data_IF_023292810108
#
_entry.id   IF_023292810108
#
_cell.length_a   1.000
_cell.length_b   1.000
_cell.length_c   1.000
_cell.angle_alpha   90.00
_cell.angle_beta   90.00
_cell.angle_gamma   90.00
#
_symmetry.space_group_name_H-M   'P 1'
#
loop_
_entity.id
_entity.type
_entity.pdbx_description
1 polymer ?
#
# COMPACT_ATOMS: atom_id res chain seq x y z
N UNK A 1 4.21 -17.98 20.64
CA UNK A 1 3.05 -17.93 19.56
C UNK A 1 4.04 -17.18 18.68
N UNK A 2 4.29 -17.26 17.57
CA UNK A 2 4.97 -16.38 16.32
C UNK A 2 4.09 -14.97 15.94
N UNK A 3 4.89 -14.53 15.65
CA UNK A 3 4.50 -13.35 15.24
C UNK A 3 4.21 -12.74 14.20
N UNK A 4 3.32 -11.99 13.05
CA UNK A 4 3.97 -11.23 11.80
C UNK A 4 3.76 -9.71 12.04
N UNK A 5 4.33 -9.52 11.15
CA UNK A 5 4.00 -7.93 10.54
C UNK A 5 3.68 -7.88 9.51
N UNK A 6 2.35 -7.43 9.10
CA UNK A 6 1.17 -6.74 8.16
C UNK A 6 1.51 -5.66 8.06
N UNK A 7 2.50 -5.12 6.69
CA UNK A 7 2.13 -3.89 6.39
C UNK A 7 1.27 -3.38 5.11
N UNK A 8 0.26 -2.76 5.60
CA UNK A 8 -1.18 -2.40 4.74
C UNK A 8 -1.20 -0.62 4.69
N UNK A 9 -1.63 -0.45 3.56
CA UNK A 9 -1.86 1.31 3.33
C UNK A 9 -3.24 1.66 3.82
N UNK A 10 -4.55 0.56 3.94
CA UNK A 10 -5.77 1.02 4.17
C UNK A 10 -5.39 -0.25 5.12
N UNK A 11 -6.36 0.49 6.72
CA UNK A 11 -6.91 0.28 7.93
C UNK A 11 -7.54 1.09 8.43
N UNK A 12 -8.51 -0.13 9.76
CA UNK A 12 -9.74 0.83 10.21
C UNK A 12 -9.32 2.15 10.54
N UNK A 13 -10.17 2.93 10.13
CA UNK A 13 -11.76 3.20 9.66
C UNK A 13 -11.81 3.38 8.60
N UNK A 14 -10.73 2.95 8.01
CA UNK A 14 -10.84 2.51 6.20
C UNK A 14 -11.84 1.40 5.91
N UNK A 15 -12.48 1.64 4.74
CA UNK A 15 -13.65 0.74 4.45
C UNK A 15 -13.33 0.21 3.30
N UNK A 16 -14.08 -0.76 2.75
CA UNK A 16 -13.51 -1.66 1.41
C UNK A 16 -13.15 -2.85 1.81
N UNK A 17 -13.18 -3.97 0.37
CA UNK A 17 -12.81 -5.36 0.60
C UNK A 17 -11.50 -5.66 1.00
N UNK A 18 -10.68 -4.92 0.58
CA UNK A 18 -9.10 -5.02 0.82
C UNK A 18 -8.69 -4.49 2.34
N UNK A 19 -9.56 -4.23 2.83
CA UNK A 19 -9.79 -3.83 4.52
C UNK A 19 -10.15 -4.36 5.32
N UNK A 20 -11.53 -5.09 5.02
CA UNK A 20 -12.74 -6.40 5.56
C UNK A 20 -11.62 -7.13 5.71
N UNK A 21 -11.00 -8.06 4.53
CA UNK A 21 -10.51 -9.28 4.48
C UNK A 21 -9.21 -9.59 5.62
N UNK A 22 -7.78 -8.43 5.58
CA UNK A 22 -7.25 -8.19 6.19
C UNK A 22 -7.84 -7.80 8.39
N UNK A 23 -8.45 -7.30 8.13
CA UNK A 23 -9.32 -7.29 9.43
C UNK A 23 -9.22 -8.02 9.93
N UNK A 24 -10.79 -9.21 9.67
CA UNK A 24 -10.95 -10.44 9.70
C UNK A 24 -9.79 -11.91 9.94
N UNK A 25 -8.90 -11.20 9.24
CA UNK A 25 -7.32 -12.38 8.78
C UNK A 25 -6.75 -11.87 10.14
N UNK A 26 -6.39 -10.98 10.59
CA UNK A 26 -6.02 -10.40 12.08
C UNK A 26 -6.65 -10.91 12.96
N UNK A 27 -8.11 -10.97 13.42
CA UNK A 27 -8.84 -11.48 14.12
C UNK A 27 -8.95 -12.78 14.40
N UNK A 28 -8.98 -13.73 13.18
CA UNK A 28 -8.73 -15.16 13.33
C UNK A 28 -7.60 -16.20 13.72
N UNK A 29 -6.84 -15.43 12.72
CA UNK A 29 -5.40 -16.45 12.77
C UNK A 29 -4.93 -16.50 14.22
N UNK A 30 -5.37 -15.26 15.16
CA UNK A 30 -4.83 -15.77 16.60
C UNK A 30 -5.20 -17.10 16.81
N UNK A 31 -6.31 -17.88 16.61
CA UNK A 31 -6.89 -18.99 16.62
C UNK A 31 -5.87 -19.92 16.61
N UNK A 32 -4.86 -19.68 15.75
CA UNK A 32 -4.52 -20.58 14.93
C UNK A 32 -2.31 -20.09 15.21
N UNK A 33 -2.61 -19.73 16.17
CA UNK A 33 -0.93 -19.79 17.26
C UNK A 33 0.24 -18.17 16.69
N UNK A 34 -1.07 -17.40 16.39
CA UNK A 34 -0.16 -16.25 15.54
C UNK A 34 -0.33 -14.98 15.79
N UNK A 35 0.66 -14.48 16.46
CA UNK A 35 -0.05 -12.67 16.68
C UNK A 35 0.55 -11.43 15.11
N UNK A 36 -0.48 -10.87 15.26
CA UNK A 36 -0.38 -9.90 14.11
C UNK A 36 0.29 -8.57 14.75
N UNK A 37 1.07 -7.82 14.00
CA UNK A 37 1.42 -6.23 14.03
C UNK A 37 0.97 -5.54 13.01
N UNK A 38 0.28 -4.77 12.84
CA UNK A 38 0.13 -3.67 12.03
C UNK A 38 1.18 -2.43 11.65
N UNK A 39 1.46 -2.41 10.27
CA UNK A 39 2.05 -1.37 10.41
C UNK A 39 1.21 -0.32 8.81
N UNK A 40 0.55 0.61 9.49
CA UNK A 40 0.42 1.46 8.28
C UNK A 40 0.03 2.94 8.62
N UNK A 41 0.07 3.76 7.57
CA UNK A 41 0.18 5.47 7.66
C UNK A 41 -1.00 5.85 8.56
N UNK A 42 -0.32 7.24 9.19
CA UNK A 42 -1.12 7.75 10.23
C UNK A 42 -2.06 8.53 9.69
N UNK A 43 -1.49 9.43 8.26
CA UNK A 43 -2.40 10.00 7.50
C UNK A 43 -2.66 9.59 6.40
N UNK A 44 -2.99 8.58 5.62
CA UNK A 44 -3.16 7.82 4.95
C UNK A 44 -4.68 8.25 3.91
N UNK A 45 -5.07 8.54 2.58
CA UNK A 45 -5.79 8.53 2.29
C UNK A 45 -7.15 7.65 1.74
N UNK A 46 -8.47 7.68 2.08
CA UNK A 46 -9.13 6.44 1.87
C UNK A 46 -10.39 6.83 1.00
N UNK A 47 -10.81 6.33 0.28
CA UNK A 47 -12.28 6.09 -0.25
C UNK A 47 -13.69 5.85 0.39
N UNK A 48 -13.11 5.22 1.17
CA UNK A 48 -14.60 4.78 2.13
C UNK A 48 -14.04 4.59 3.55
N UNK A 49 -15.18 4.89 3.98
CA UNK A 49 -15.03 4.92 5.54
C UNK A 49 -15.90 4.17 6.21
N UNK A 50 -15.34 3.50 7.19
CA UNK A 50 -16.36 1.95 7.62
C UNK A 50 -16.13 1.93 9.41
N UNK A 51 -16.39 2.61 9.88
CA UNK A 51 -16.43 2.91 11.43
C UNK A 51 -16.89 1.29 12.41
N UNK A 52 -17.23 0.69 11.71
CA UNK A 52 -17.78 -0.76 12.55
C UNK A 52 -16.79 -1.57 12.01
N UNK A 53 -16.13 -1.24 11.08
CA UNK A 53 -14.40 -2.55 11.33
C UNK A 53 -13.42 -2.36 12.35
N UNK A 54 -13.77 -0.85 12.76
CA UNK A 54 -12.70 -0.48 13.71
C UNK A 54 -13.26 -1.07 14.94
N UNK A 55 -14.55 -1.48 15.02
CA UNK A 55 -15.13 -2.36 16.54
C UNK A 55 -14.47 -3.58 16.41
N UNK A 56 -14.05 -4.23 15.24
CA UNK A 56 -13.85 -5.55 14.76
C UNK A 56 -12.06 -6.09 15.04
N UNK A 57 -11.48 -4.88 14.64
CA UNK A 57 -10.07 -4.76 15.38
C UNK A 57 -9.97 -5.68 16.75
N UNK A 58 -8.61 -6.45 17.32
CA UNK A 58 -9.06 -7.01 18.74
C UNK A 58 -8.39 -6.06 19.25
N UNK A 59 -8.89 -5.09 20.54
CA UNK A 59 -8.03 -4.24 21.95
C UNK A 59 -6.32 -4.41 21.90
N UNK A 60 -5.97 -5.45 21.65
CA UNK A 60 -4.81 -6.12 21.93
C UNK A 60 -3.80 -6.04 20.83
N UNK A 61 -4.47 -5.84 19.80
CA UNK A 61 -3.73 -5.78 18.32
C UNK A 61 -2.55 -4.49 18.16
N UNK A 62 -1.34 -4.95 18.01
CA UNK A 62 -0.97 -3.42 17.89
C UNK A 62 -0.72 -3.09 16.98
N UNK A 63 -1.13 -1.78 16.32
CA UNK A 63 -1.12 -1.01 15.14
C UNK A 63 0.05 0.46 15.60
N UNK A 64 0.99 -0.05 14.52
CA UNK A 64 2.41 1.00 14.36
C UNK A 64 2.30 1.94 13.22
N UNK A 65 1.88 3.00 13.75
CA UNK A 65 1.57 4.12 12.67
C UNK A 65 2.75 5.27 12.44
N UNK A 66 2.63 5.61 11.01
CA UNK A 66 4.03 6.65 11.09
C UNK A 66 3.34 7.68 10.05
N UNK A 67 3.49 8.87 10.29
CA UNK A 67 2.99 10.36 9.12
C UNK A 67 4.21 9.94 7.63
N UNK A 68 2.73 10.10 6.91
CA UNK A 68 3.78 9.67 5.61
C UNK A 68 3.23 11.40 4.67
N UNK A 69 3.77 11.42 3.79
CA UNK A 69 4.31 11.84 2.49
C UNK A 69 3.41 12.01 1.21
N UNK A 70 2.99 12.55 0.39
CA UNK A 70 2.27 11.91 -0.79
C UNK A 70 2.26 13.30 -1.41
N UNK A 71 2.72 12.82 -2.96
CA UNK A 71 2.50 14.27 -3.89
C UNK A 71 1.06 14.52 -4.19
N UNK A 72 0.13 13.82 -3.67
CA UNK A 72 -1.06 14.46 -3.79
C UNK A 72 -1.51 15.24 -2.98
N UNK A 73 -0.73 15.58 -1.88
CA UNK A 73 -1.27 16.67 -1.29
C UNK A 73 -0.25 17.75 -1.43
N UNK A 74 0.73 17.90 -2.37
CA UNK A 74 1.26 18.66 -3.17
C UNK A 74 0.02 19.74 -4.11
N UNK A 75 -0.04 18.57 -5.00
CA UNK A 75 -1.66 19.05 -5.79
C UNK A 75 -2.61 19.50 -5.35
N UNK A 76 -3.03 19.13 -4.16
CA UNK A 76 -4.17 19.90 -3.37
C UNK A 76 -4.20 21.63 -2.96
N UNK A 77 -2.66 21.53 -2.80
CA UNK A 77 -1.98 23.02 -2.42
C UNK A 77 -2.09 23.67 -2.91
N UNK A 78 -1.36 23.38 -4.33
CA UNK A 78 -0.77 24.34 -5.21
C UNK A 78 -2.71 24.75 -6.39
N UNK A 79 -3.06 23.72 -6.15
CA UNK A 79 -4.57 23.81 -6.75
C UNK A 79 -5.37 25.05 -6.07
N UNK A 80 -5.08 25.22 -4.63
CA UNK A 80 -6.29 26.17 -3.76
C UNK A 80 -7.57 25.45 -3.39
N UNK A 81 -7.15 24.67 -3.54
CA UNK A 81 -8.58 22.80 -3.44
C UNK A 81 -8.26 23.00 -1.72
N UNK A 82 -9.72 22.77 -0.98
CA UNK A 82 -9.22 22.53 0.38
C UNK A 82 -8.82 21.09 0.55
N UNK A 83 -8.44 20.98 1.69
CA UNK A 83 -7.53 19.32 2.21
C UNK A 83 -8.87 18.65 2.45
N UNK A 84 -10.40 18.88 2.33
CA UNK A 84 -11.45 17.86 2.49
C UNK A 84 -11.62 17.49 0.97
N UNK A 85 -11.24 18.00 0.01
CA UNK A 85 -11.52 17.43 -0.77
C UNK A 85 -11.18 16.60 -2.13
N UNK A 86 -11.70 14.57 -1.74
CA UNK A 86 -10.75 13.37 -2.08
C UNK A 86 -11.22 13.51 -3.65
N UNK A 87 -9.51 13.91 -4.06
CA UNK A 87 -9.70 13.02 -5.59
C UNK A 87 -9.79 11.26 -5.55
N UNK A 88 -10.74 10.78 -5.89
CA UNK A 88 -11.33 9.71 -6.18
C UNK A 88 -10.02 9.08 -7.29
N UNK A 89 -9.61 8.10 -6.45
CA UNK A 89 -8.88 7.05 -7.87
C UNK A 89 -9.29 6.35 -8.43
N UNK A 90 -10.44 6.92 -9.19
CA UNK A 90 -11.49 6.13 -10.23
C UNK A 90 -10.95 7.60 -11.39
N UNK A 91 -10.17 7.84 -12.02
CA UNK A 91 -9.82 8.75 -13.19
C UNK A 91 -10.24 8.20 -14.27
N UNK A 92 -11.32 7.92 -14.39
CA UNK A 92 -12.38 7.42 -15.74
C UNK A 92 -13.50 8.06 -15.15
N UNK A 93 -13.63 9.55 -15.70
CA UNK A 93 -15.17 9.48 -15.62
C UNK A 93 -15.33 8.93 -17.04
N UNK A 94 -16.18 7.94 -16.91
CA UNK A 94 -17.07 7.42 -17.98
C UNK A 94 -17.69 8.69 -18.19
N UNK A 95 -17.76 9.76 -19.91
CA UNK A 95 -18.80 10.52 -20.52
C UNK A 95 -18.31 11.74 -20.79
N UNK A 96 -16.84 12.04 -20.02
CA UNK A 96 -16.86 13.44 -20.42
C UNK A 96 -15.12 13.65 -20.81
N UNK A 97 -15.06 14.25 -22.20
CA UNK A 97 -13.62 14.24 -22.80
C UNK A 97 -12.37 14.79 -21.46
N UNK A 98 -11.86 13.88 -21.96
CA UNK A 98 -10.41 14.06 -20.89
C UNK A 98 -10.18 15.53 -21.33
N UNK A 99 -9.86 16.18 -20.17
CA UNK A 99 -9.01 17.69 -20.55
C UNK A 99 -7.52 17.10 -20.63
N UNK A 100 -6.98 18.25 -21.69
CA UNK A 100 -5.40 18.18 -21.57
C UNK A 100 -4.74 17.95 -20.30
N UNK A 101 -4.71 18.70 -19.29
CA UNK A 101 -4.49 18.41 -18.14
C UNK A 101 -4.52 17.12 -17.13
N UNK A 102 -5.67 16.46 -17.67
CA UNK A 102 -6.03 15.24 -16.94
C UNK A 102 -5.34 14.10 -17.85
N UNK A 103 -4.80 14.61 -18.94
CA UNK A 103 -3.74 13.32 -20.17
C UNK A 103 -2.49 13.68 -19.18
N UNK A 104 -2.21 14.84 -19.14
CA UNK A 104 -0.55 14.87 -18.85
C UNK A 104 -0.68 14.31 -17.21
N UNK A 105 -1.68 14.72 -16.10
CA UNK A 105 -1.74 14.54 -14.87
C UNK A 105 -1.23 12.72 -14.89
N UNK A 106 -2.31 12.22 -15.59
CA UNK A 106 -2.41 10.43 -16.05
C UNK A 106 -1.03 9.96 -16.26
N UNK A 107 -0.12 10.74 -17.15
CA UNK A 107 1.03 10.31 -18.09
C UNK A 107 2.46 10.42 -16.70
N UNK A 108 2.16 11.75 -15.90
CA UNK A 108 3.27 12.09 -15.22
C UNK A 108 3.16 10.67 -13.70
N UNK A 109 2.12 10.82 -13.56
CA UNK A 109 1.27 9.59 -12.42
C UNK A 109 1.72 8.77 -12.47
N UNK A 110 1.60 7.63 -13.69
CA UNK A 110 1.88 6.79 -14.45
C UNK A 110 3.55 6.12 -14.73
N UNK A 111 3.84 6.99 -15.19
CA UNK A 111 5.54 7.42 -15.64
C UNK A 111 6.58 7.92 -14.69
N UNK A 112 6.57 8.74 -13.79
CA UNK A 112 6.95 9.16 -12.43
C UNK A 112 7.14 8.46 -11.18
N UNK A 113 5.47 8.14 -10.93
CA UNK A 113 5.35 7.81 -9.41
C UNK A 113 5.54 5.58 -9.38
N UNK A 114 6.10 5.71 -9.48
CA UNK A 114 6.30 3.99 -9.94
C UNK A 114 7.27 3.89 -8.27
N UNK A 115 6.35 2.63 -8.29
CA UNK A 115 5.04 2.15 -8.72
C UNK A 115 3.64 2.25 -8.36
N UNK A 116 3.86 3.39 -7.46
CA UNK A 116 2.43 4.20 -7.11
C UNK A 116 2.88 5.27 -6.12
N UNK A 117 1.83 6.49 -6.57
CA UNK A 117 2.05 7.88 -5.74
C UNK A 117 2.60 7.67 -4.15
N UNK A 118 2.86 6.43 -3.81
CA UNK A 118 3.32 6.38 -2.02
C UNK A 118 4.64 5.51 -2.37
N UNK A 119 5.40 5.96 -3.17
CA UNK A 119 6.64 5.40 -3.57
C UNK A 119 7.23 6.33 -2.56
N UNK A 120 6.90 7.55 -2.12
CA UNK A 120 8.07 8.48 -1.29
C UNK A 120 7.97 7.55 0.44
N UNK A 121 7.23 6.38 0.47
CA UNK A 121 6.95 6.06 1.64
C UNK A 121 7.84 4.59 2.01
N UNK A 122 8.47 4.54 0.65
CA UNK A 122 9.26 3.05 0.67
C UNK A 122 10.37 2.91 1.86
N UNK A 123 11.06 4.01 1.50
CA UNK A 123 12.52 3.98 2.10
C UNK A 123 12.45 4.76 3.65
N UNK A 124 11.71 5.41 4.18
CA UNK A 124 11.26 6.09 5.10
C UNK A 124 10.90 4.78 6.30
N UNK A 125 9.89 4.09 5.85
CA UNK A 125 9.21 2.99 5.87
C UNK A 125 10.40 1.80 6.40
N UNK A 126 11.24 1.34 5.22
CA UNK A 126 12.44 0.22 5.47
C UNK A 126 13.14 0.88 6.41
N UNK A 127 13.69 2.19 6.66
CA UNK A 127 14.44 2.44 7.98
C UNK A 127 13.40 2.57 9.54
N UNK A 128 12.63 2.59 9.15
CA UNK A 128 11.86 2.39 10.49
C UNK A 128 11.61 0.87 10.99
N UNK A 129 10.90 0.62 10.28
CA UNK A 129 10.47 -0.82 10.37
C UNK A 129 11.94 -1.62 10.83
N UNK A 130 12.75 -1.94 9.96
CA UNK A 130 14.65 -2.02 10.18
C UNK A 130 15.05 -2.13 12.11
N UNK A 131 14.76 -0.45 12.56
CA UNK A 131 14.78 -0.26 13.62
C UNK A 131 14.20 -0.95 14.36
N UNK A 132 12.59 -0.43 14.32
CA UNK A 132 11.08 -1.42 15.24
C UNK A 132 11.71 -2.97 15.57
N UNK A 133 11.84 -3.68 14.28
CA UNK A 133 12.12 -4.90 14.71
C UNK A 133 13.31 -5.68 15.06
N UNK A 134 14.36 -4.66 15.68
CA UNK A 134 15.40 -5.10 16.56
C UNK A 134 14.69 -5.54 17.94
N UNK A 135 13.19 -4.48 18.10
CA UNK A 135 13.08 -4.17 19.72
C UNK A 135 11.73 -5.19 19.73
N UNK A 136 11.29 -5.65 18.55
CA UNK A 136 9.80 -5.57 18.66
C UNK A 136 9.93 -7.14 17.61
N UNK A 137 10.90 -8.26 17.38
CA UNK A 137 10.94 -8.96 16.54
C UNK A 137 9.73 -10.03 15.88
N UNK A 138 9.46 -10.05 15.18
CA UNK A 138 8.11 -10.48 14.42
C UNK A 138 9.04 -11.82 13.66
N UNK A 139 8.46 -13.09 12.89
CA UNK A 139 8.96 -14.60 12.63
C UNK A 139 8.27 -13.93 11.27
N UNK A 140 7.62 -13.49 10.52
CA UNK A 140 7.09 -13.37 9.27
C UNK A 140 6.52 -12.09 8.92
N UNK A 141 6.62 -11.07 7.75
CA UNK A 141 6.49 -10.22 7.17
C UNK A 141 5.12 -10.43 6.01
N UNK A 142 4.35 -9.69 6.15
CA UNK A 142 3.08 -10.11 5.09
C UNK A 142 2.72 -8.41 4.56
N UNK A 143 2.51 -8.03 3.39
CA UNK A 143 2.53 -7.00 2.37
C UNK A 143 1.17 -7.08 1.86
N UNK A 144 0.24 -6.35 1.49
CA UNK A 144 -0.76 -6.19 0.92
C UNK A 144 -0.91 -5.23 0.08
N UNK A 145 -0.74 -5.42 -1.66
CA UNK A 145 -1.25 -4.28 -2.20
C UNK A 145 -2.67 -4.52 -3.16
N UNK A 146 -3.40 -3.57 -3.56
CA UNK A 146 -2.49 -2.26 -3.88
C UNK A 146 -2.51 -1.25 -3.02
N UNK A 147 -2.17 -0.43 -2.64
CA UNK A 147 -1.30 0.05 -3.50
C UNK A 147 0.43 -0.76 -3.17
N UNK A 148 1.06 -1.35 -4.11
CA UNK A 148 2.09 -1.95 -4.63
C UNK A 148 3.36 -1.59 -4.04
N UNK A 149 3.02 -0.44 -3.41
CA UNK A 149 4.22 0.23 -2.28
C UNK A 149 4.54 -0.37 -1.47
N UNK A 150 3.18 -1.18 -1.21
CA UNK A 150 3.95 -1.92 0.14
C UNK A 150 4.56 -3.04 0.24
N UNK A 151 4.49 -3.93 -1.07
CA UNK A 151 5.62 -4.66 -1.30
C UNK A 151 7.05 -4.52 -1.40
N UNK A 152 7.26 -3.32 -1.68
CA UNK A 152 8.42 -2.78 -1.95
C UNK A 152 8.90 -2.41 -0.48
N UNK A 153 7.97 -1.96 0.66
CA UNK A 153 8.96 -1.96 1.47
C UNK A 153 8.93 -3.32 2.35
N UNK A 154 8.06 -3.92 2.27
CA UNK A 154 8.12 -5.83 2.82
C UNK A 154 9.39 -6.38 2.03
N UNK A 155 9.64 -6.25 0.65
CA UNK A 155 11.25 -6.71 0.26
C UNK A 155 12.07 -6.26 0.48
N UNK A 156 11.98 -4.95 1.10
CA UNK A 156 13.17 -3.58 1.39
C UNK A 156 13.86 -4.42 2.91
N UNK A 157 12.23 -4.40 3.61
CA UNK A 157 12.71 -4.83 4.91
C UNK A 157 13.44 -6.13 5.36
N UNK A 158 12.79 -7.40 4.36
CA UNK A 158 13.16 -8.84 4.51
C UNK A 158 14.03 -8.39 4.39
N UNK A 159 14.87 -7.98 3.01
CA UNK A 159 16.44 -7.89 2.68
C UNK A 159 17.69 -7.44 3.41
N UNK A 160 16.84 -6.14 4.88
CA UNK A 160 17.30 -5.98 5.82
C UNK A 160 17.86 -6.91 6.83
N UNK A 161 16.40 -7.66 7.45
CA UNK A 161 16.17 -8.53 8.40
C UNK A 161 16.47 -9.80 8.08
N UNK A 162 16.46 -10.26 6.96
CA UNK A 162 16.63 -12.28 6.47
C UNK A 162 14.99 -12.74 6.69
N UNK A 163 14.06 -11.86 7.71
CA UNK A 163 12.72 -12.24 8.09
C UNK A 163 11.90 -12.68 6.54
N UNK A 164 11.27 -13.71 6.97
CA UNK A 164 10.46 -14.27 5.38
C UNK A 164 9.29 -13.48 5.18
N UNK A 165 8.98 -13.89 4.01
CA UNK A 165 7.81 -12.67 3.43
C UNK A 165 7.41 -12.95 2.25
N UNK A 166 5.94 -13.13 2.47
CA UNK A 166 4.86 -12.81 1.57
C UNK A 166 4.07 -12.13 1.30
N UNK A 167 3.83 -11.74 -0.05
CA UNK A 167 3.33 -10.78 -0.80
C UNK A 167 1.96 -11.20 -1.24
N UNK A 168 1.43 -10.54 -0.25
CA UNK A 168 -0.30 -10.74 -0.89
C UNK A 168 -1.02 -9.92 -2.06
N UNK A 169 -1.17 -10.29 -3.23
CA UNK A 169 -1.57 -9.41 -4.76
C UNK A 169 -3.08 -9.78 -4.23
N UNK A 170 -3.77 -8.66 -4.40
CA UNK A 170 -5.31 -8.73 -3.95
C UNK A 170 -5.96 -8.41 -5.81
N UNK A 171 -4.99 -7.68 -6.20
CA UNK A 171 -5.26 -7.26 -8.10
C UNK A 171 -4.35 -7.74 -8.28
N UNK A 172 -4.38 -7.46 -9.86
CA UNK A 172 -3.15 -8.09 -10.83
C UNK A 172 -2.15 -6.56 -10.51
N UNK A 173 -0.41 -6.51 -10.82
CA UNK A 173 -0.31 -5.08 -10.55
C UNK A 173 -0.01 -4.80 -12.40
N UNK A 174 0.46 -5.68 -13.03
CA UNK A 174 0.76 -4.86 -13.96
C UNK A 174 -0.71 -5.66 -15.63
N UNK A 175 -1.47 -6.53 -14.57
CA UNK A 175 -3.00 -7.28 -15.74
C UNK A 175 -4.00 -6.73 -15.20
N UNK A 176 -4.55 -5.22 -14.67
CA UNK A 176 -5.41 -4.72 -13.98
C UNK A 176 -6.20 -4.31 -14.99
N UNK A 177 -7.39 -4.24 -15.36
CA UNK A 177 -8.08 -4.03 -16.42
C UNK A 177 -7.36 -2.32 -16.75
N UNK A 178 -7.96 -0.78 -16.06
CA UNK A 178 -7.09 -0.31 -16.31
C UNK A 178 -5.53 0.13 -16.49
N UNK A 179 -4.70 -0.72 -16.58
CA UNK A 179 -3.18 -0.71 -16.60
C UNK A 179 -2.75 0.21 -17.87
N UNK A 180 -3.59 -0.64 -18.98
CA UNK A 180 -3.87 0.42 -20.60
C UNK A 180 -3.94 1.73 -20.48
N UNK A 181 -4.70 2.14 -19.42
CA UNK A 181 -5.04 3.92 -19.01
C UNK A 181 -3.85 4.59 -18.38
N UNK A 182 -3.37 3.81 -17.89
CA UNK A 182 -2.01 4.78 -17.39
C UNK A 182 -1.07 5.69 -18.47
N UNK A 183 -1.31 4.89 -19.78
CA UNK A 183 -0.03 5.81 -21.08
C UNK A 183 1.25 5.65 -20.61
N UNK A 184 1.48 4.44 -19.97
CA UNK A 184 2.98 4.18 -19.65
C UNK A 184 3.67 3.61 -20.89
N UNK A 185 4.81 5.07 -20.68
CA UNK A 185 6.07 4.61 -21.91
C UNK A 185 7.03 2.95 -21.51
N UNK A 186 7.53 2.62 -22.77
CA UNK A 186 7.65 1.23 -22.69
C UNK A 186 8.81 1.31 -21.51
N UNK A 187 9.79 2.23 -21.28
CA UNK A 187 10.42 2.35 -19.89
C UNK A 187 9.81 2.12 -18.26
N UNK A 188 8.68 2.71 -18.18
CA UNK A 188 7.52 2.86 -17.24
C UNK A 188 6.83 1.47 -16.81
N UNK A 189 6.51 0.81 -17.93
CA UNK A 189 5.91 -0.78 -18.55
C UNK A 189 7.02 -1.82 -17.99
N UNK A 190 8.09 -1.38 -18.27
CA UNK A 190 9.87 -2.22 -18.25
C UNK A 190 9.70 -2.87 -16.34
N UNK A 191 9.49 -1.43 -16.07
CA UNK A 191 9.67 -0.87 -14.51
C UNK A 191 8.97 -1.74 -13.78
N UNK A 192 7.49 -1.46 -14.18
CA UNK A 192 6.57 -2.49 -13.54
C UNK A 192 6.22 -3.71 -13.71
N UNK A 193 6.74 -4.48 -14.91
CA UNK A 193 7.07 -5.79 -14.74
C UNK A 193 8.05 -6.32 -14.18
N UNK A 194 9.10 -5.63 -14.19
CA UNK A 194 10.41 -6.33 -13.04
C UNK A 194 10.28 -5.79 -11.70
N UNK A 195 9.39 -5.00 -11.83
CA UNK A 195 9.31 -4.93 -9.85
C UNK A 195 8.18 -6.04 -9.75
N UNK A 196 6.78 -6.25 -10.35
CA UNK A 196 5.76 -7.12 -9.77
C UNK A 196 6.67 -8.45 -10.01
N UNK A 197 7.71 -8.68 -11.21
CA UNK A 197 8.19 -10.40 -10.96
C UNK A 197 9.22 -10.65 -10.09
N UNK A 198 9.69 -9.49 -9.18
CA UNK A 198 10.36 -9.51 -7.95
C UNK A 198 9.86 -10.07 -6.87
N UNK A 199 8.59 -8.99 -7.10
CA UNK A 199 7.77 -9.54 -5.93
C UNK A 199 7.37 -11.22 -5.60
N UNK A 200 6.82 -11.42 -7.18
CA UNK A 200 6.53 -12.80 -7.17
C UNK A 200 7.47 -13.87 -7.15
N UNK A 201 8.73 -13.72 -7.61
CA UNK A 201 9.37 -14.49 -7.58
C UNK A 201 10.27 -14.81 -6.31
N UNK A 202 10.13 -16.48 -6.28
CA UNK A 202 10.25 -16.76 -4.84
C UNK A 202 11.68 -16.50 -4.64
N UNK A 203 11.65 -15.74 -3.26
CA UNK A 203 13.44 -15.50 -2.87
C UNK A 203 13.51 -17.04 -2.33
N UNK A 204 14.18 -17.33 -2.90
CA UNK A 204 15.07 -18.93 -3.55
C UNK A 204 16.18 -18.31 -2.40
N UNK A 205 16.44 -18.92 -0.71
CA UNK A 205 17.26 -19.25 0.17
C UNK A 205 18.57 -19.44 -0.36
#
# INVERSE_FOLDING_TARGET
MKKFLLITYYWPPAGGGGVMRWVKMTKYIRQYGWEPVVYTPENGETAAFDESLAKEVAPALQVVKTPIWEPYQLYKQFLGRKKEEKIYSGFINEGKKESLAQKVSVFIRGNFFIPDARMFWIKPSIKYLTKYLKEHPVDAIVSTGPPHSMHLIAEGVHKATGIPWVADFRDPWTNIDFYKDLRLTSWADARHKALEQRCCARLHG
#
